data_IF_348534894149
#
_entry.id   IF_348534894149
#
_cell.length_a   1.000
_cell.length_b   1.000
_cell.length_c   1.000
_cell.angle_alpha   90.00
_cell.angle_beta   90.00
_cell.angle_gamma   90.00
#
_symmetry.space_group_name_H-M   'P 1'
#
loop_
_entity.id
_entity.type
_entity.pdbx_description
1 polymer ?
#
# COMPACT_ATOMS: atom_id res chain seq x y z
N UNK A 1 16.35 34.17 -11.65
CA UNK A 1 15.92 33.12 -10.27
C UNK A 1 14.82 32.64 -10.79
N UNK A 2 14.25 31.52 -10.87
CA UNK A 2 13.38 31.01 -10.85
C UNK A 2 12.79 30.23 -9.67
N UNK A 3 11.78 31.27 -8.97
CA UNK A 3 11.28 30.85 -7.72
C UNK A 3 10.99 28.92 -8.07
N UNK A 4 11.47 28.18 -7.57
CA UNK A 4 10.83 27.36 -7.61
C UNK A 4 9.88 26.73 -6.87
N UNK A 5 8.48 27.23 -6.88
CA UNK A 5 7.27 26.67 -5.78
C UNK A 5 7.53 25.13 -5.72
N UNK A 6 7.96 24.62 -4.78
CA UNK A 6 7.68 23.03 -4.20
C UNK A 6 6.02 22.89 -4.95
N UNK A 7 5.51 22.04 -5.75
CA UNK A 7 4.69 21.32 -5.77
C UNK A 7 4.01 20.91 -4.41
N UNK A 8 2.89 20.67 -4.11
CA UNK A 8 2.58 20.30 -3.05
C UNK A 8 2.97 18.59 -2.91
N UNK A 9 3.18 18.16 -2.20
CA UNK A 9 3.10 16.27 -2.40
C UNK A 9 2.10 16.19 -1.73
N UNK A 10 1.48 15.02 -2.52
CA UNK A 10 0.07 14.54 -2.38
C UNK A 10 0.58 12.90 -2.51
N UNK A 11 0.04 12.09 -1.10
CA UNK A 11 0.32 10.68 -1.13
C UNK A 11 -1.43 10.42 -1.34
N UNK A 12 -1.55 9.04 -1.98
CA UNK A 12 -2.57 8.01 -1.97
C UNK A 12 -2.79 7.32 -1.19
N UNK A 13 -3.42 7.26 -0.19
CA UNK A 13 -3.81 5.84 0.36
C UNK A 13 -4.69 5.04 0.53
N UNK A 14 -4.55 3.80 -0.08
CA UNK A 14 -5.33 2.98 -0.42
C UNK A 14 -5.81 1.80 0.72
N UNK A 15 -6.59 2.12 1.76
CA UNK A 15 -6.85 1.62 2.73
C UNK A 15 -7.95 1.01 2.63
N UNK A 16 -8.01 -0.62 3.07
CA UNK A 16 -8.84 -1.23 3.01
C UNK A 16 -9.46 -2.14 4.63
N UNK A 17 -9.65 -1.40 5.69
CA UNK A 17 -9.80 -1.54 7.45
C UNK A 17 -11.17 -1.45 7.50
N UNK A 18 -12.39 -2.12 7.74
CA UNK A 18 -13.78 -1.92 7.94
C UNK A 18 -13.77 -1.28 9.52
N UNK A 19 -13.04 -1.85 9.90
CA UNK A 19 -13.27 -1.40 11.81
C UNK A 19 -12.65 0.29 11.38
N UNK A 20 -13.56 1.25 11.71
CA UNK A 20 -13.71 2.76 11.42
C UNK A 20 -11.79 3.33 12.94
N UNK A 21 -11.80 2.71 13.78
CA UNK A 21 -10.91 2.68 15.31
C UNK A 21 -9.82 2.47 14.10
N UNK A 22 -9.47 1.28 13.79
CA UNK A 22 -8.01 0.84 13.44
C UNK A 22 -8.32 1.68 12.02
N UNK A 23 -9.13 1.95 11.28
CA UNK A 23 -8.57 2.70 9.96
C UNK A 23 -7.95 4.11 10.55
N UNK A 24 -8.79 4.93 11.29
CA UNK A 24 -8.23 5.66 12.29
C UNK A 24 -6.64 5.89 12.13
N UNK A 25 -6.54 4.71 13.23
CA UNK A 25 -5.61 4.70 14.04
C UNK A 25 -4.29 4.61 12.73
N UNK A 26 -4.15 3.75 11.90
CA UNK A 26 -3.43 3.34 10.77
C UNK A 26 -3.56 4.73 10.14
N UNK A 27 -4.23 5.20 9.35
CA UNK A 27 -4.15 7.28 8.82
C UNK A 27 -3.30 7.89 9.66
N UNK A 28 -3.53 7.73 10.94
CA UNK A 28 -2.74 8.72 11.85
C UNK A 28 -1.54 8.01 12.47
N UNK A 29 -0.98 6.72 12.29
CA UNK A 29 0.15 6.68 12.36
C UNK A 29 1.10 6.87 11.19
N UNK A 30 0.55 6.87 9.63
CA UNK A 30 1.25 7.08 8.91
C UNK A 30 1.24 8.70 8.27
N UNK A 31 0.16 9.55 8.61
CA UNK A 31 0.47 10.73 9.20
C UNK A 31 2.18 10.61 9.92
N UNK A 32 1.97 10.67 11.48
CA UNK A 32 2.67 11.04 12.19
C UNK A 32 4.16 10.45 11.80
N UNK A 33 4.46 9.29 11.41
CA UNK A 33 6.20 8.89 10.97
C UNK A 33 5.89 9.35 9.50
N UNK A 34 4.98 9.53 8.56
CA UNK A 34 5.52 10.08 7.68
C UNK A 34 6.01 11.70 7.88
N UNK A 35 5.52 12.30 8.36
CA UNK A 35 5.69 13.79 8.65
C UNK A 35 4.98 14.14 7.85
N UNK A 36 3.60 14.10 7.68
CA UNK A 36 2.87 14.70 6.82
C UNK A 36 1.67 15.23 7.54
N UNK A 37 1.03 16.10 6.75
CA UNK A 37 0.01 17.14 7.08
C UNK A 37 -1.66 15.95 6.22
N UNK A 38 -2.77 16.44 7.34
CA UNK A 38 -3.63 16.13 6.38
C UNK A 38 -3.96 16.13 5.11
N UNK A 39 -3.76 17.23 4.42
CA UNK A 39 -3.82 17.61 3.15
C UNK A 39 -2.64 17.23 1.75
N UNK A 40 -1.55 16.40 2.69
CA UNK A 40 -1.02 15.83 2.19
C UNK A 40 -1.07 14.25 1.87
N UNK A 41 -2.37 13.51 2.34
CA UNK A 41 -1.85 12.23 2.58
C UNK A 41 -4.06 11.80 2.43
N UNK A 42 -4.05 11.33 1.09
CA UNK A 42 -5.75 11.48 0.83
C UNK A 42 -6.16 10.17 1.14
N UNK A 43 -6.98 9.73 1.53
CA UNK A 43 -6.94 8.50 2.01
C UNK A 43 -8.22 7.90 0.97
N UNK A 44 -8.39 6.69 0.68
CA UNK A 44 -9.82 5.97 0.09
C UNK A 44 -9.67 5.03 0.62
N UNK A 45 -10.92 4.48 1.05
CA UNK A 45 -11.13 3.10 1.68
C UNK A 45 -12.24 2.01 0.82
N UNK A 46 -11.50 1.60 0.61
CA UNK A 46 -11.48 0.33 -0.80
C UNK A 46 -12.68 -0.69 -0.39
N UNK A 47 -12.86 -0.96 1.12
CA UNK A 47 -13.37 -1.63 1.25
C UNK A 47 -14.89 -1.02 1.26
N UNK A 48 -15.21 0.49 1.72
CA UNK A 48 -16.71 0.95 1.91
C UNK A 48 -16.81 1.17 0.51
N UNK A 49 -16.28 1.40 -0.90
CA UNK A 49 -17.12 1.33 -2.04
C UNK A 49 -16.43 0.91 -3.05
N UNK A 50 -16.85 1.08 -4.26
CA UNK A 50 -15.57 0.79 -5.52
C UNK A 50 -14.86 2.21 -5.44
N UNK A 51 -13.44 1.73 -6.23
CA UNK A 51 -12.55 2.47 -6.46
C UNK A 51 -12.88 3.61 -7.06
N UNK A 52 -12.32 4.93 -6.95
CA UNK A 52 -12.77 6.30 -7.86
C UNK A 52 -11.68 5.98 -9.01
N UNK A 53 -12.24 6.35 -9.63
CA UNK A 53 -11.47 6.56 -10.80
C UNK A 53 -10.06 7.72 -10.62
N UNK A 54 -8.57 7.00 -10.84
CA UNK A 54 -7.61 7.44 -10.54
C UNK A 54 -6.87 8.09 -11.04
N UNK A 55 -6.60 8.76 -11.60
CA UNK A 55 -4.95 9.45 -12.40
C UNK A 55 -3.88 9.27 -11.60
N UNK A 56 -3.14 8.28 -11.87
CA UNK A 56 -1.46 8.60 -11.26
C UNK A 56 -1.05 10.05 -10.91
N UNK A 57 -1.09 10.66 -11.84
CA UNK A 57 -0.49 11.77 -12.38
C UNK A 57 -0.28 12.95 -10.94
N UNK A 58 -1.65 12.85 -10.43
CA UNK A 58 -2.14 13.45 -9.75
C UNK A 58 -1.43 13.21 -7.90
N UNK A 59 -0.65 11.80 -8.48
CA UNK A 59 -0.05 11.83 -7.18
C UNK A 59 1.46 11.82 -7.04
N UNK A 60 2.17 12.05 -6.03
CA UNK A 60 3.84 11.99 -5.92
C UNK A 60 4.41 10.53 -5.40
N UNK A 61 3.30 9.49 -4.94
CA UNK A 61 3.43 8.35 -4.60
C UNK A 61 2.06 7.37 -4.30
N UNK A 62 2.31 6.44 -3.42
CA UNK A 62 0.86 5.55 -3.15
C UNK A 62 1.34 4.92 -1.88
N UNK A 63 0.72 4.59 -1.12
CA UNK A 63 0.60 4.06 0.03
C UNK A 63 -0.69 2.71 -0.10
N UNK A 64 -0.17 1.53 0.12
CA UNK A 64 -1.41 0.58 0.34
C UNK A 64 -0.91 -0.15 1.24
N UNK A 65 -1.82 -0.21 2.38
CA UNK A 65 -2.67 -0.19 3.68
C UNK A 65 -2.41 -1.81 4.16
N UNK A 66 -2.58 -2.12 5.30
CA UNK A 66 -2.73 -3.16 5.89
C UNK A 66 -4.12 -4.03 5.37
N UNK A 67 -4.63 -4.59 5.81
CA UNK A 67 -5.89 -5.41 5.57
C UNK A 67 -6.30 -6.73 6.76
N UNK A 68 -7.92 -6.65 7.01
CA UNK A 68 -8.29 -8.34 7.41
C UNK A 68 -8.18 -9.03 5.63
N UNK A 69 -8.18 -8.86 4.37
CA UNK A 69 -7.92 -9.57 3.50
C UNK A 69 -6.57 -10.47 3.23
N UNK A 70 -6.95 -11.54 2.97
CA UNK A 70 -5.52 -12.66 2.73
C UNK A 70 -5.41 -12.46 1.44
N UNK A 71 -4.02 -12.39 0.83
CA UNK A 71 -3.52 -12.54 -0.57
C UNK A 71 -3.27 -13.64 -1.00
N UNK A 72 -3.34 -14.67 -0.08
CA UNK A 72 -2.68 -16.12 -0.31
C UNK A 72 -4.21 -17.00 -0.31
N UNK A 73 -5.00 -16.46 0.01
CA UNK A 73 -6.32 -17.94 0.35
C UNK A 73 -6.97 -17.93 -1.46
N UNK A 74 -7.22 -19.08 -1.62
CA UNK A 74 -7.53 -19.25 -2.76
C UNK A 74 -8.80 -18.23 -3.14
N UNK A 75 -9.33 -17.93 -4.49
CA UNK A 75 -9.83 -17.06 -4.84
C UNK A 75 -11.34 -17.34 -4.55
N UNK A 76 -11.90 -18.75 -4.59
CA UNK A 76 -12.75 -19.42 -3.95
C UNK A 76 -13.64 -18.76 -2.98
N UNK A 77 -12.45 -18.76 -1.87
CA UNK A 77 -12.66 -18.57 -0.50
C UNK A 77 -12.39 -17.08 0.04
N UNK A 78 -12.50 -16.26 -1.06
CA UNK A 78 -12.44 -14.60 -1.03
C UNK A 78 -13.57 -14.15 -0.75
N UNK A 79 -13.94 -13.41 0.11
CA UNK A 79 -15.11 -12.54 0.31
C UNK A 79 -15.47 -11.91 -1.48
N UNK A 80 -16.83 -11.12 -1.62
CA UNK A 80 -16.89 -10.39 -2.53
C UNK A 80 -16.11 -9.22 -2.51
N UNK A 81 -16.32 -8.70 -1.17
CA UNK A 81 -15.49 -7.17 -0.80
C UNK A 81 -14.29 -7.53 -1.52
N UNK A 82 -13.05 -8.60 -1.11
CA UNK A 82 -11.73 -8.93 -1.09
C UNK A 82 -11.99 -8.90 -2.89
N UNK A 83 -12.92 -9.78 -3.22
CA UNK A 83 -12.39 -10.08 -4.78
C UNK A 83 -12.35 -8.96 -5.76
N UNK A 84 -13.45 -8.04 -5.37
CA UNK A 84 -13.84 -6.57 -5.92
C UNK A 84 -12.46 -5.48 -5.84
N UNK A 85 -12.13 -5.45 -4.72
CA UNK A 85 -10.95 -4.67 -4.11
C UNK A 85 -10.09 -5.26 -4.94
N UNK A 86 -9.23 -6.33 -5.04
CA UNK A 86 -8.38 -7.27 -5.50
C UNK A 86 -8.44 -6.75 -7.23
N UNK A 87 -9.70 -6.68 -8.07
CA UNK A 87 -9.69 -6.85 -9.00
C UNK A 87 -9.76 -4.95 -9.66
N UNK A 88 -10.18 -4.29 -8.93
CA UNK A 88 -9.75 -2.92 -8.76
C UNK A 88 -8.44 -2.30 -8.66
N UNK A 89 -7.67 -2.68 -7.60
CA UNK A 89 -6.56 -2.89 -7.38
C UNK A 89 -5.25 -3.26 -8.47
N UNK A 90 -5.68 -4.79 -9.33
CA UNK A 90 -4.74 -5.19 -10.00
C UNK A 90 -4.21 -4.04 -11.19
N UNK A 91 -5.06 -3.12 -12.08
CA UNK A 91 -4.31 -2.40 -12.75
C UNK A 91 -3.56 -1.33 -12.46
N UNK A 92 -3.97 -0.74 -11.57
CA UNK A 92 -3.50 0.31 -10.67
C UNK A 92 -2.11 0.40 -9.83
N UNK A 93 -1.67 -1.01 -9.28
CA UNK A 93 -0.60 -1.70 -9.13
C UNK A 93 0.12 -2.27 -10.11
N UNK A 94 -0.34 -2.60 -11.17
CA UNK A 94 0.30 -2.93 -12.45
C UNK A 94 0.96 -1.28 -13.19
N UNK A 95 0.29 -0.58 -12.97
CA UNK A 95 0.49 0.35 -13.57
C UNK A 95 1.70 1.32 -12.59
N UNK A 96 1.63 1.20 -11.72
CA UNK A 96 2.57 1.49 -10.20
C UNK A 96 4.34 1.27 -11.01
N UNK A 97 4.15 -0.24 -10.76
CA UNK A 97 5.09 -1.68 -11.40
C UNK A 97 5.66 -0.82 -12.56
N UNK A 98 4.87 -0.50 -13.76
CA UNK A 98 4.97 -0.28 -14.85
C UNK A 98 5.72 1.02 -15.01
N UNK A 99 5.76 2.06 -14.56
CA UNK A 99 6.11 3.57 -14.53
C UNK A 99 7.45 3.85 -13.41
N UNK A 100 7.24 2.72 -12.51
CA UNK A 100 8.29 2.61 -11.47
C UNK A 100 8.07 3.99 -10.18
N UNK A 101 6.95 4.00 -10.09
CA UNK A 101 6.35 5.11 -9.25
C UNK A 101 6.70 4.68 -7.81
N UNK A 102 6.60 5.70 -7.20
CA UNK A 102 7.00 5.73 -5.38
C UNK A 102 5.74 4.99 -4.77
N UNK A 103 6.25 3.89 -3.99
CA UNK A 103 5.31 2.80 -3.61
C UNK A 103 5.29 2.18 -2.14
N UNK A 104 5.12 2.64 -1.64
CA UNK A 104 4.80 2.10 -0.25
C UNK A 104 3.78 0.32 0.22
N UNK A 105 4.09 -0.33 0.31
CA UNK A 105 2.73 -1.60 0.55
C UNK A 105 3.37 -2.03 2.07
N UNK A 106 2.60 -1.94 3.15
CA UNK A 106 2.61 -2.36 4.63
C UNK A 106 1.49 -3.89 4.05
N UNK A 107 1.97 -4.91 5.03
CA UNK A 107 1.33 -5.94 5.00
C UNK A 107 0.55 -6.61 3.86
N UNK A 108 -0.98 -6.37 3.71
CA UNK A 108 -1.41 -6.81 2.81
C UNK A 108 -0.90 -6.29 1.44
N UNK A 109 -0.14 -5.17 1.40
CA UNK A 109 0.44 -4.69 0.44
C UNK A 109 1.21 -4.60 -0.34
N UNK A 110 2.23 -5.33 0.25
CA UNK A 110 3.30 -6.28 0.34
C UNK A 110 3.16 -7.39 -0.55
N UNK A 111 2.26 -8.62 -0.31
CA UNK A 111 1.06 -9.53 -0.88
C UNK A 111 0.87 -8.83 -1.95
N UNK A 112 0.61 -8.11 -1.86
CA UNK A 112 -0.50 -7.62 -3.41
C UNK A 112 0.26 -6.82 -4.45
N UNK A 113 1.29 -6.01 -4.16
CA UNK A 113 2.71 -5.76 -5.27
C UNK A 113 3.25 -7.09 -5.61
N UNK A 114 3.54 -7.74 -4.45
CA UNK A 114 4.39 -9.09 -4.96
C UNK A 114 3.67 -10.02 -6.19
N UNK A 115 2.18 -10.13 -5.82
CA UNK A 115 1.70 -10.90 -7.16
C UNK A 115 1.31 -9.93 -8.17
N UNK A 116 1.11 -9.21 -8.55
CA UNK A 116 1.50 -8.02 -9.58
C UNK A 116 2.39 -8.21 -9.80
N UNK A 117 3.94 -8.31 -9.41
CA UNK A 117 5.27 -8.37 -9.95
C UNK A 117 5.82 -9.76 -10.50
N UNK A 118 4.61 -10.91 -10.31
CA UNK A 118 4.90 -12.35 -10.63
C UNK A 118 4.99 -13.21 -9.38
N UNK A 119 5.30 -12.15 -8.65
CA UNK A 119 5.62 -13.47 -7.30
C UNK A 119 4.74 -14.31 -6.52
N UNK A 120 4.93 -15.12 -6.14
CA UNK A 120 3.81 -16.51 -5.46
C UNK A 120 4.10 -15.66 -4.31
N UNK A 121 2.51 -15.57 -3.41
CA UNK A 121 2.13 -14.96 -2.01
C UNK A 121 1.58 -16.62 -1.64
N UNK A 122 2.16 -17.19 -0.95
CA UNK A 122 1.62 -18.67 -0.10
C UNK A 122 2.00 -18.81 1.59
N UNK A 123 1.79 -19.91 1.65
CA UNK A 123 2.28 -20.18 3.56
C UNK A 123 3.07 -21.15 3.68
N UNK A 124 4.30 -21.23 2.31
CA UNK A 124 5.47 -22.22 2.62
C UNK A 124 6.31 -21.50 3.50
N UNK A 125 6.80 -20.38 4.02
CA UNK A 125 7.52 -19.65 4.85
C UNK A 125 6.40 -18.84 5.87
N UNK A 126 5.96 -19.76 6.08
CA UNK A 126 5.51 -18.48 7.19
C UNK A 126 5.42 -18.26 8.39
N UNK A 127 5.67 -17.08 8.44
CA UNK A 127 6.42 -16.45 9.98
C UNK A 127 4.88 -16.54 10.97
N UNK A 128 5.06 -16.46 12.25
CA UNK A 128 3.86 -16.03 13.07
C UNK A 128 3.89 -14.18 13.07
N UNK A 129 3.27 -13.98 13.49
CA UNK A 129 3.24 -11.92 13.78
C UNK A 129 3.56 -11.98 15.63
N UNK A 130 4.54 -10.89 15.09
CA UNK A 130 5.23 -10.64 16.35
C UNK A 130 6.53 -9.76 16.09
N UNK A 131 7.87 -9.77 16.96
CA UNK A 131 8.23 -8.98 16.46
C UNK A 131 9.90 -9.91 16.38
N UNK A 132 10.41 -9.34 15.25
CA UNK A 132 11.36 -10.20 14.41
C UNK A 132 12.75 -9.50 14.29
N UNK A 133 13.43 -10.27 14.39
CA UNK A 133 14.84 -8.97 14.48
C UNK A 133 15.72 -9.63 13.27
N UNK A 134 15.61 -8.45 12.48
CA UNK A 134 16.33 -8.28 10.51
C UNK A 134 17.43 -7.70 11.07
N UNK A 135 18.20 -8.41 10.13
CA UNK A 135 19.53 -7.66 9.78
C UNK A 135 20.00 -7.74 7.98
N UNK A 136 20.43 -6.32 8.71
CA UNK A 136 20.68 -5.72 6.93
C UNK A 136 22.06 -6.87 6.05
N UNK A 137 21.99 -6.90 4.82
CA UNK A 137 22.60 -7.57 4.17
C UNK A 137 23.82 -5.97 3.98
N UNK A 138 25.43 -6.29 3.66
CA UNK A 138 26.06 -5.17 3.23
C UNK A 138 25.20 -4.50 1.66
N UNK A 139 24.78 -5.54 1.20
CA UNK A 139 23.78 -4.46 -0.12
C UNK A 139 22.68 -3.72 1.04
N UNK A 140 22.27 -4.05 1.68
CA UNK A 140 21.02 -3.49 2.37
C UNK A 140 21.39 -2.14 3.43
N UNK A 141 22.96 -2.39 3.91
CA UNK A 141 23.44 -1.21 4.36
C UNK A 141 23.54 -0.39 3.27
N UNK A 142 24.00 -0.60 2.56
CA UNK A 142 23.87 0.44 1.12
C UNK A 142 22.96 0.78 0.46
N UNK A 143 21.24 0.14 0.74
CA UNK A 143 20.50 0.83 0.40
C UNK A 143 19.92 2.72 1.23
N UNK A 144 19.96 3.32 0.25
CA UNK A 144 18.89 4.36 0.84
C UNK A 144 17.59 4.44 1.84
N UNK A 145 16.74 3.18 1.23
CA UNK A 145 15.67 3.64 2.12
C UNK A 145 15.45 1.84 3.37
N UNK A 146 17.01 1.44 3.74
CA UNK A 146 17.21 0.47 4.66
C UNK A 146 17.49 0.93 5.86
#
# INVERSE_FOLDING_TARGET
MRHHVPVPQRFLFLASRPEDEVAADEYASLLRLGGLEEAELVRVRMEAGPLPDLDLDDWTGVVLGGSPFTASIPHSRKSATQRRVEAELEPVLTEILERDMPFLGICYGVGSMGMVAGGVVDGTYREDTGPVTVSLTEAGLADDVA
#
